data_IF_316244955477
#
_entry.id   IF_316244955477
#
_cell.length_a   1.000
_cell.length_b   1.000
_cell.length_c   1.000
_cell.angle_alpha   90.00
_cell.angle_beta   90.00
_cell.angle_gamma   90.00
#
_symmetry.space_group_name_H-M   'P 1'
#
loop_
_entity.id
_entity.type
_entity.pdbx_description
1 polymer ?
#
# COMPACT_ATOMS: atom_id res chain seq x y z
N UNK A 1 -22.00 12.92 -9.09
CA UNK A 1 -22.58 12.07 -8.98
C UNK A 1 -22.46 11.73 -10.25
N UNK A 2 -22.83 10.20 -10.34
CA UNK A 2 -22.33 9.92 -11.69
C UNK A 2 -23.87 9.90 -12.66
N UNK A 3 -23.76 9.94 -13.90
CA UNK A 3 -24.65 10.03 -14.79
C UNK A 3 -25.69 8.95 -14.67
N UNK A 4 -26.92 8.26 -15.13
CA UNK A 4 -27.87 7.50 -15.29
C UNK A 4 -26.82 6.58 -16.82
N UNK A 5 -26.61 4.99 -16.28
CA UNK A 5 -26.00 4.02 -16.49
C UNK A 5 -24.44 4.36 -17.38
N UNK A 6 -23.82 5.14 -16.08
CA UNK A 6 -22.47 5.04 -15.82
C UNK A 6 -21.73 3.35 -15.93
N UNK A 7 -21.27 3.29 -16.72
CA UNK A 7 -20.35 2.16 -16.70
C UNK A 7 -19.29 2.10 -17.35
N UNK A 8 -18.48 2.40 -16.67
CA UNK A 8 -17.10 3.19 -16.84
C UNK A 8 -16.02 1.91 -17.28
N UNK A 9 -14.96 1.49 -17.90
CA UNK A 9 -13.71 0.68 -17.85
C UNK A 9 -12.79 0.77 -16.77
N UNK A 10 -12.58 -0.75 -15.96
CA UNK A 10 -11.64 -0.88 -15.12
C UNK A 10 -10.70 -1.66 -15.78
N UNK A 11 -9.52 -1.08 -15.77
CA UNK A 11 -8.31 -1.37 -16.00
C UNK A 11 -7.14 -1.77 -14.75
N UNK A 12 -7.06 -3.19 -14.41
CA UNK A 12 -6.65 -4.07 -13.64
C UNK A 12 -5.16 -4.13 -14.14
N UNK A 13 -4.25 -3.84 -13.42
CA UNK A 13 -2.38 -4.19 -13.95
C UNK A 13 -1.78 -4.65 -12.26
N UNK A 14 -1.44 -5.86 -13.25
CA UNK A 14 -0.89 -6.99 -12.49
C UNK A 14 0.48 -7.12 -12.75
N UNK A 15 1.61 -5.82 -11.67
CA UNK A 15 3.09 -6.76 -12.15
C UNK A 15 3.07 -8.16 -11.41
N UNK A 16 3.85 -8.87 -12.20
CA UNK A 16 4.58 -9.94 -12.09
C UNK A 16 5.97 -10.46 -12.53
N UNK A 17 6.79 -11.53 -11.68
CA UNK A 17 7.92 -11.73 -11.92
C UNK A 17 8.05 -13.16 -11.91
N UNK A 18 7.83 -14.22 -13.05
CA UNK A 18 8.19 -15.36 -12.35
C UNK A 18 7.32 -16.42 -12.21
N UNK A 19 6.12 -15.90 -11.40
CA UNK A 19 5.40 -16.59 -10.30
C UNK A 19 3.68 -16.59 -11.33
N UNK A 20 3.56 -17.93 -12.48
CA UNK A 20 2.58 -17.85 -12.94
C UNK A 20 1.38 -18.35 -12.18
N UNK A 21 1.45 -19.16 -11.38
CA UNK A 21 0.38 -19.73 -10.44
C UNK A 21 0.26 -18.63 -9.67
N UNK A 22 0.50 -17.67 -8.80
CA UNK A 22 -0.54 -16.73 -7.99
C UNK A 22 -0.28 -15.77 -9.08
N UNK A 23 -0.28 -15.34 -10.58
CA UNK A 23 -0.53 -13.96 -10.74
C UNK A 23 -2.05 -14.95 -11.50
N UNK A 24 -2.17 -15.97 -12.04
CA UNK A 24 -3.40 -16.77 -12.31
C UNK A 24 -4.26 -16.30 -11.72
N UNK A 25 -4.16 -16.98 -10.14
CA UNK A 25 -5.08 -16.39 -9.06
C UNK A 25 -5.67 -15.00 -8.75
N UNK A 26 -4.68 -14.33 -8.89
CA UNK A 26 -4.96 -12.20 -8.93
C UNK A 26 -5.81 -12.15 -10.00
N UNK A 27 -5.38 -12.72 -11.67
CA UNK A 27 -6.61 -12.43 -12.57
C UNK A 27 -7.77 -13.09 -12.45
N UNK A 28 -7.66 -14.12 -11.91
CA UNK A 28 -9.16 -14.84 -11.56
C UNK A 28 -9.95 -13.62 -10.84
N UNK A 29 -9.24 -13.59 -9.59
CA UNK A 29 -9.94 -12.39 -8.80
C UNK A 29 -10.55 -11.33 -9.13
N UNK A 30 -9.76 -10.73 -10.51
CA UNK A 30 -10.36 -9.74 -10.96
C UNK A 30 -11.33 -9.85 -12.13
N UNK A 31 -11.81 -11.07 -12.79
CA UNK A 31 -12.34 -11.44 -13.91
C UNK A 31 -13.55 -11.60 -13.10
N UNK A 32 -13.79 -12.19 -11.93
CA UNK A 32 -14.77 -12.73 -10.65
C UNK A 32 -15.23 -11.35 -10.47
N UNK A 33 -15.07 -10.33 -11.07
CA UNK A 33 -15.71 -9.30 -9.95
C UNK A 33 -17.33 -8.58 -10.43
N UNK A 34 -18.34 -8.36 -9.79
CA UNK A 34 -19.40 -8.24 -9.81
C UNK A 34 -19.95 -6.72 -11.69
N UNK A 35 -18.47 -5.79 -11.47
CA UNK A 35 -18.50 -5.05 -12.31
C UNK A 35 -18.11 -5.37 -13.63
N UNK A 36 -18.73 -5.96 -14.74
CA UNK A 36 -18.31 -7.01 -15.85
C UNK A 36 -17.27 -5.81 -17.06
N UNK A 37 -17.24 -4.38 -16.96
CA UNK A 37 -16.52 -3.71 -17.84
C UNK A 37 -15.36 -3.46 -17.61
N UNK A 38 -14.06 -4.25 -18.01
CA UNK A 38 -13.05 -4.40 -17.01
C UNK A 38 -12.05 -5.36 -18.19
N UNK A 39 -10.97 -4.70 -17.95
CA UNK A 39 -9.71 -5.50 -18.86
C UNK A 39 -8.77 -5.82 -17.61
N UNK A 40 -7.85 -6.46 -17.65
CA UNK A 40 -6.86 -7.20 -16.88
C UNK A 40 -5.66 -7.05 -17.62
N UNK A 41 -5.01 -6.17 -17.30
CA UNK A 41 -3.27 -6.01 -18.07
C UNK A 41 -1.82 -6.94 -16.87
N UNK A 42 -1.33 -8.19 -17.48
CA UNK A 42 -0.53 -8.65 -16.43
C UNK A 42 0.60 -8.38 -17.05
N UNK A 43 1.81 -7.71 -16.40
CA UNK A 43 2.92 -6.75 -16.64
C UNK A 43 4.02 -7.88 -16.33
N UNK A 44 4.59 -8.96 -17.10
CA UNK A 44 5.89 -9.41 -16.79
C UNK A 44 7.59 -8.05 -16.63
N UNK A 45 8.18 -8.27 -15.26
CA UNK A 45 8.97 -7.34 -15.27
C UNK A 45 10.17 -8.39 -15.65
N UNK A 46 10.50 -8.15 -16.67
CA UNK A 46 11.39 -9.29 -17.33
C UNK A 46 10.64 -10.66 -18.21
N UNK A 47 11.52 -11.16 -19.11
CA UNK A 47 11.15 -12.40 -20.23
C UNK A 47 10.59 -13.87 -19.01
N UNK A 48 9.66 -13.81 -19.35
CA UNK A 48 9.07 -14.64 -18.29
C UNK A 48 7.38 -15.54 -19.25
N UNK A 49 8.04 -16.35 -20.16
CA UNK A 49 7.75 -17.54 -21.28
C UNK A 49 6.75 -18.34 -20.08
N UNK A 50 7.15 -18.62 -18.96
CA UNK A 50 6.01 -19.34 -18.56
C UNK A 50 5.30 -18.60 -18.01
N UNK A 51 4.80 -17.69 -17.68
CA UNK A 51 3.86 -16.47 -17.15
C UNK A 51 2.66 -16.51 -18.77
N UNK A 52 3.41 -15.98 -20.00
CA UNK A 52 2.82 -15.85 -20.88
C UNK A 52 2.27 -16.80 -21.53
N UNK A 53 2.56 -18.34 -21.78
CA UNK A 53 2.17 -19.60 -21.65
C UNK A 53 0.56 -19.49 -20.86
N UNK A 54 1.07 -19.48 -19.46
CA UNK A 54 -0.11 -19.92 -18.62
C UNK A 54 -1.37 -18.92 -18.94
N UNK A 55 -1.23 -17.97 -19.61
CA UNK A 55 -1.90 -16.50 -19.97
C UNK A 55 -2.50 -16.26 -21.39
N UNK A 56 -1.74 -17.39 -22.14
CA UNK A 56 -2.09 -17.66 -24.09
C UNK A 56 -3.34 -17.60 -23.88
N UNK A 57 -4.87 -18.05 -23.55
CA UNK A 57 -5.78 -18.43 -23.64
C UNK A 57 -7.06 -18.15 -22.11
N UNK A 58 -6.30 -17.48 -21.54
CA UNK A 58 -6.82 -17.39 -20.08
C UNK A 58 -8.35 -17.08 -20.44
N UNK A 59 -8.40 -15.54 -20.82
CA UNK A 59 -9.74 -14.65 -20.89
C UNK A 59 -9.64 -13.39 -22.09
N UNK A 60 -10.54 -13.21 -22.77
CA UNK A 60 -10.21 -12.03 -23.92
C UNK A 60 -10.38 -10.76 -22.80
N UNK A 61 -10.73 -10.87 -21.92
CA UNK A 61 -10.25 -9.38 -21.18
C UNK A 61 -8.87 -9.49 -21.30
N UNK A 62 -8.00 -10.18 -20.92
CA UNK A 62 -6.80 -10.42 -20.58
C UNK A 62 -5.31 -10.11 -21.33
N UNK A 63 -4.52 -9.23 -20.95
CA UNK A 63 -3.93 -8.64 -21.99
C UNK A 63 -1.99 -8.96 -21.28
N UNK A 64 -1.26 -9.93 -21.66
CA UNK A 64 0.06 -10.20 -21.30
C UNK A 64 0.83 -9.07 -22.01
N UNK A 65 2.05 -8.21 -20.91
CA UNK A 65 3.11 -7.40 -21.20
C UNK A 65 4.50 -7.97 -20.70
N UNK A 66 5.41 -8.04 -21.85
CA UNK A 66 6.43 -8.09 -20.99
C UNK A 66 7.50 -7.09 -21.20
N UNK A 67 8.30 -6.74 -20.25
CA UNK A 67 8.97 -5.31 -19.71
C UNK A 67 10.65 -5.74 -20.07
N UNK A 68 11.54 -4.89 -19.60
CA UNK A 68 12.81 -4.51 -19.78
C UNK A 68 12.52 -4.44 -17.86
N UNK A 69 13.51 -5.72 -17.88
CA UNK A 69 13.76 -5.77 -15.76
C UNK A 69 13.71 -4.19 -15.27
N UNK A 70 13.18 -4.14 -14.70
CA UNK A 70 13.08 -2.45 -13.87
C UNK A 70 12.47 -2.35 -12.26
N UNK A 71 11.54 -3.64 -11.88
CA UNK A 71 11.59 -3.77 -10.57
C UNK A 71 9.71 -3.30 -10.72
N UNK A 72 8.74 -3.43 -9.71
CA UNK A 72 7.76 -3.88 -9.63
C UNK A 72 7.07 -2.32 -10.12
N UNK A 73 7.71 -0.99 -9.68
CA UNK A 73 7.43 -0.16 -10.21
C UNK A 73 7.13 0.32 -11.41
N UNK A 74 8.65 0.53 -12.45
CA UNK A 74 8.58 -0.09 -14.05
C UNK A 74 6.92 -1.12 -14.62
N UNK A 75 6.84 -2.39 -14.01
CA UNK A 75 5.94 -2.94 -14.61
C UNK A 75 4.31 -2.34 -14.47
N UNK A 76 4.37 -1.72 -13.08
CA UNK A 76 3.14 -0.81 -12.84
C UNK A 76 2.85 0.26 -13.84
N UNK A 77 4.08 1.03 -13.80
CA UNK A 77 4.17 2.30 -14.94
C UNK A 77 3.87 2.08 -16.33
N UNK A 78 3.90 0.70 -17.03
CA UNK A 78 4.26 0.28 -18.00
C UNK A 78 2.74 -0.51 -18.55
N UNK A 79 2.01 -1.08 -17.40
CA UNK A 79 0.30 -1.62 -17.33
C UNK A 79 -0.38 -0.16 -17.31
N UNK A 80 0.07 0.69 -16.53
CA UNK A 80 -0.94 1.94 -16.70
C UNK A 80 -1.04 2.21 -18.17
N UNK A 81 -0.12 2.82 -18.43
CA UNK A 81 0.15 3.11 -19.80
C UNK A 81 -0.39 2.52 -20.96
N UNK A 82 -0.65 1.18 -20.89
CA UNK A 82 -1.04 -0.05 -21.56
C UNK A 82 -2.81 0.05 -21.41
N UNK A 83 -3.10 0.53 -20.18
CA UNK A 83 -4.45 1.08 -20.11
C UNK A 83 -5.22 1.69 -20.87
N UNK A 84 -6.76 1.49 -21.04
CA UNK A 84 -7.48 1.67 -21.77
C UNK A 84 -8.92 2.31 -20.45
N UNK A 85 -8.79 1.71 -19.67
CA UNK A 85 -9.65 2.41 -18.53
C UNK A 85 -9.79 3.72 -17.83
N UNK A 86 -11.20 4.16 -17.13
CA UNK A 86 -11.35 5.02 -17.13
C UNK A 86 -10.37 5.27 -15.79
N UNK A 87 -10.71 4.01 -14.94
CA UNK A 87 -9.82 3.84 -13.16
C UNK A 87 -9.23 2.71 -13.34
N UNK A 88 -7.89 2.90 -12.79
CA UNK A 88 -6.71 1.71 -12.58
C UNK A 88 -7.55 1.26 -11.14
N UNK A 89 -7.01 -0.29 -11.05
CA UNK A 89 -6.78 -0.96 -9.73
C UNK A 89 -5.45 -1.47 -10.00
N UNK A 90 -4.44 -1.47 -9.28
CA UNK A 90 -3.15 -1.90 -9.59
C UNK A 90 -3.54 -2.99 -8.62
N UNK A 91 -2.69 -4.10 -8.77
CA UNK A 91 -3.12 -5.59 -7.78
C UNK A 91 -1.51 -6.50 -7.59
N UNK A 92 -1.04 -6.37 -6.29
CA UNK A 92 -0.25 -7.61 -6.77
C UNK A 92 -0.30 -8.71 -7.20
N UNK A 93 0.41 -9.82 -7.70
CA UNK A 93 -0.13 -11.37 -8.39
C UNK A 93 -0.11 -11.91 -7.12
N UNK A 94 0.26 -11.71 -5.95
CA UNK A 94 0.09 -12.60 -4.53
C UNK A 94 -1.47 -11.98 -3.79
N UNK A 95 -2.21 -11.48 -3.78
CA UNK A 95 -3.06 -10.31 -3.41
C UNK A 95 -4.51 -11.09 -4.65
N UNK A 96 -5.47 -11.14 -3.97
CA UNK A 96 -7.30 -10.98 -4.02
C UNK A 96 -7.94 -10.20 -3.94
N UNK A 97 -8.49 -9.50 -4.90
CA UNK A 97 -9.71 -8.75 -5.03
C UNK A 97 -11.25 -9.64 -4.47
N UNK A 98 -11.83 -9.47 -3.82
CA UNK A 98 -12.92 -10.10 -3.05
C UNK A 98 -14.20 -9.65 -4.02
N UNK A 99 -15.39 -10.21 -4.19
CA UNK A 99 -16.20 -10.30 -5.19
C UNK A 99 -16.89 -8.47 -4.79
N UNK A 100 -17.32 -7.59 -5.47
CA UNK A 100 -18.31 -6.63 -5.56
C UNK A 100 -17.31 -5.46 -5.00
N UNK A 101 -15.80 -5.54 -5.02
CA UNK A 101 -15.21 -4.38 -4.80
C UNK A 101 -14.99 -3.28 -5.61
N UNK A 102 -14.97 -3.45 -6.92
CA UNK A 102 -15.19 -2.59 -8.35
C UNK A 102 -16.37 -1.81 -7.96
N UNK A 103 -17.51 -2.15 -7.93
CA UNK A 103 -18.97 -1.80 -8.20
C UNK A 103 -19.12 -0.87 -6.67
N UNK A 104 -18.72 -1.21 -5.49
CA UNK A 104 -19.06 -0.64 -4.33
C UNK A 104 -18.16 0.75 -3.93
N UNK A 105 -16.62 0.57 -4.94
CA UNK A 105 -15.82 1.87 -5.30
C UNK A 105 -16.60 2.91 -5.92
N UNK A 106 -16.94 2.23 -7.01
CA UNK A 106 -17.34 3.17 -8.23
C UNK A 106 -18.79 3.90 -7.99
N UNK A 107 -19.56 2.91 -6.84
CA UNK A 107 -20.55 3.74 -6.34
C UNK A 107 -20.80 4.95 -5.82
N UNK A 108 -19.58 5.31 -5.00
CA UNK A 108 -19.03 6.56 -4.36
C UNK A 108 -18.76 7.34 -5.36
N UNK A 109 -17.02 6.80 -6.25
CA UNK A 109 -16.75 7.99 -7.12
C UNK A 109 -17.55 8.23 -8.24
N UNK A 110 -17.01 9.49 -8.09
CA UNK A 110 -17.23 10.96 -9.22
C UNK A 110 -16.73 11.23 -10.49
N UNK A 111 -17.41 10.34 -11.58
CA UNK A 111 -16.91 10.43 -12.56
C UNK A 111 -16.16 11.67 -12.92
N UNK A 112 -16.69 12.81 -12.79
CA UNK A 112 -16.12 14.07 -12.57
C UNK A 112 -14.92 14.80 -12.00
N UNK A 113 -14.95 14.20 -10.77
CA UNK A 113 -13.44 14.17 -9.85
C UNK A 113 -12.36 13.13 -10.82
N UNK A 114 -12.00 13.90 -11.00
CA UNK A 114 -9.87 12.73 -11.56
C UNK A 114 -8.73 13.03 -10.67
N UNK A 115 -9.17 13.39 -9.18
CA UNK A 115 -8.68 13.85 -8.24
C UNK A 115 -8.93 12.51 -6.88
N UNK A 116 -9.57 11.84 -6.92
CA UNK A 116 -10.36 11.36 -5.85
C UNK A 116 -10.27 9.73 -6.22
N UNK A 117 -9.15 9.79 -5.43
CA UNK A 117 -8.75 7.89 -5.18
C UNK A 117 -10.17 7.62 -4.22
N UNK A 118 -10.13 6.33 -4.46
CA UNK A 118 -11.29 5.32 -3.80
C UNK A 118 -10.63 4.00 -3.12
N UNK A 119 -10.49 4.37 -1.65
CA UNK A 119 -9.80 3.49 -1.23
C UNK A 119 -10.94 2.24 -0.17
N UNK A 120 -10.47 0.82 -0.05
CA UNK A 120 -11.11 0.11 0.71
C UNK A 120 -10.63 -0.43 2.01
N UNK A 121 -10.91 -1.09 2.90
CA UNK A 121 -9.91 -2.02 3.41
C UNK A 121 -9.79 -3.78 2.98
N UNK A 122 -9.06 -4.09 3.52
CA UNK A 122 -8.38 -5.49 2.85
C UNK A 122 -8.37 -6.18 4.45
N UNK A 123 -8.07 -7.59 4.29
CA UNK A 123 -8.01 -9.06 4.87
C UNK A 123 -6.55 -8.84 4.95
N UNK A 124 -5.68 -8.71 6.07
CA UNK A 124 -4.55 -9.31 6.10
C UNK A 124 -4.70 -10.84 6.98
N UNK A 125 -3.99 -12.02 5.54
CA UNK A 125 -3.99 -13.33 5.78
C UNK A 125 -2.59 -13.43 6.12
N UNK A 126 -2.28 -14.11 7.49
CA UNK A 126 -1.27 -14.40 7.53
C UNK A 126 -0.91 -15.92 8.14
N UNK A 127 -0.58 -17.24 8.17
CA UNK A 127 -0.75 -18.56 8.93
C UNK A 127 -2.11 -18.98 9.69
N UNK A 128 -2.99 -18.87 9.08
CA UNK A 128 -4.44 -18.72 8.86
C UNK A 128 -4.67 -17.87 10.34
N UNK A 129 -3.99 -16.94 10.55
CA UNK A 129 -4.35 -15.72 11.21
C UNK A 129 -5.08 -14.71 10.68
N UNK A 130 -6.53 -14.08 10.48
CA UNK A 130 -6.93 -12.92 9.68
C UNK A 130 -7.16 -11.67 10.62
N UNK A 131 -6.94 -10.61 9.99
CA UNK A 131 -6.84 -9.30 10.50
C UNK A 131 -7.34 -8.33 9.49
N UNK A 132 -8.08 -7.32 10.12
CA UNK A 132 -8.72 -6.33 9.03
C UNK A 132 -7.75 -4.44 9.01
N UNK A 133 -7.38 -4.19 8.08
CA UNK A 133 -7.08 -3.27 8.04
C UNK A 133 -7.58 -2.08 6.79
N UNK A 134 -7.70 -0.75 6.94
CA UNK A 134 -7.39 0.12 8.13
C UNK A 134 -8.12 0.14 9.40
N UNK A 135 -8.15 -0.02 10.66
CA UNK A 135 -8.82 0.18 11.93
C UNK A 135 -9.48 1.55 12.08
N UNK A 136 -9.01 2.27 11.10
CA UNK A 136 -9.99 3.63 11.09
C UNK A 136 -9.46 4.47 9.69
N UNK A 137 -10.99 5.35 9.21
CA UNK A 137 -10.71 5.87 7.96
C UNK A 137 -9.76 6.85 8.25
N UNK A 138 -9.62 7.87 6.99
CA UNK A 138 -8.58 8.99 7.33
C UNK A 138 -9.35 10.09 7.75
N UNK A 139 -9.11 11.06 8.87
CA UNK A 139 -9.83 11.70 9.21
C UNK A 139 -9.88 12.84 8.19
N UNK A 140 -10.90 13.84 8.54
CA UNK A 140 -11.22 15.21 7.80
C UNK A 140 -10.33 16.23 8.03
N UNK A 141 -9.98 16.28 6.66
CA UNK A 141 -8.59 17.72 6.16
C UNK A 141 -7.34 16.91 7.11
N UNK A 142 -7.29 14.98 7.46
CA UNK A 142 -5.79 14.70 7.98
C UNK A 142 -4.86 14.79 6.61
N UNK A 143 -3.96 15.23 6.24
CA UNK A 143 -3.25 14.38 5.09
C UNK A 143 -2.60 13.22 5.19
N UNK A 144 -2.37 12.53 4.05
CA UNK A 144 -2.11 11.70 3.83
C UNK A 144 -0.50 10.85 4.75
N UNK A 145 0.61 11.69 4.79
CA UNK A 145 1.37 11.36 5.61
C UNK A 145 0.84 11.74 6.95
N UNK A 146 0.17 12.30 7.46
CA UNK A 146 -0.34 12.10 9.36
C UNK A 146 -0.93 10.52 9.19
N UNK A 147 -1.90 10.72 8.45
CA UNK A 147 -2.59 9.52 8.00
C UNK A 147 -1.47 8.03 8.78
N UNK A 148 -0.67 7.57 7.12
CA UNK A 148 0.28 6.61 7.34
C UNK A 148 1.03 6.51 8.11
N UNK A 149 1.65 8.00 8.81
CA UNK A 149 2.51 7.83 9.46
C UNK A 149 2.87 7.92 11.31
N UNK A 150 1.44 8.99 11.69
CA UNK A 150 1.42 8.95 12.95
C UNK A 150 0.60 8.30 13.48
N UNK A 151 1.11 7.96 14.73
CA UNK A 151 0.55 7.03 15.69
C UNK A 151 -0.09 7.59 16.50
N UNK A 152 -1.39 7.08 16.55
CA UNK A 152 -2.12 7.67 17.76
C UNK A 152 -2.34 7.41 19.00
N UNK A 153 -1.60 6.72 19.59
CA UNK A 153 -1.50 6.32 20.86
C UNK A 153 -0.46 4.85 21.25
N UNK A 154 -0.47 4.74 21.87
CA UNK A 154 0.72 3.67 22.47
C UNK A 154 0.27 2.46 21.98
N UNK A 155 -1.24 2.49 22.08
CA UNK A 155 -1.76 1.24 21.25
C UNK A 155 -2.18 1.42 19.70
N UNK A 156 -2.86 2.70 19.64
CA UNK A 156 -2.93 3.26 18.61
C UNK A 156 -2.01 3.10 17.21
N UNK A 157 -3.18 2.28 16.30
CA UNK A 157 -2.37 1.97 15.05
C UNK A 157 -2.71 3.51 13.94
N UNK A 158 -1.40 3.74 13.42
CA UNK A 158 -1.46 4.52 11.85
C UNK A 158 -2.61 3.68 11.06
N UNK A 159 -3.01 4.75 10.28
CA UNK A 159 -4.15 4.49 8.94
C UNK A 159 -2.65 3.57 8.05
N UNK A 160 -3.59 3.13 7.39
CA UNK A 160 -3.07 2.15 6.24
C UNK A 160 -3.77 2.23 5.10
N UNK A 161 -3.23 2.34 4.11
CA UNK A 161 -3.61 2.29 2.36
C UNK A 161 -2.54 1.90 1.31
N UNK A 162 -3.18 0.52 1.24
CA UNK A 162 -2.03 -0.30 0.10
C UNK A 162 -2.74 0.10 -1.52
N UNK A 163 -2.08 -0.12 -2.24
CA UNK A 163 -2.05 -0.04 -3.66
C UNK A 163 -3.54 -0.48 -4.38
N UNK A 164 -3.43 -1.98 -3.84
CA UNK A 164 -4.74 -2.65 -4.07
C UNK A 164 -5.75 -2.70 -3.56
N UNK A 165 -5.41 -1.77 -2.50
CA UNK A 165 -7.21 -1.27 -2.11
C UNK A 165 -8.00 -0.52 -2.64
N UNK A 166 -7.13 0.82 -3.46
CA UNK A 166 -7.41 1.67 -4.50
C UNK A 166 -8.56 1.66 -5.76
N UNK A 167 -9.24 2.34 -6.16
CA UNK A 167 -9.38 2.36 -7.49
C UNK A 167 -9.26 4.09 -7.81
N UNK A 168 -8.22 4.07 -8.60
CA UNK A 168 -7.50 5.91 -9.13
C UNK A 168 -7.67 5.91 -10.29
N UNK A 169 -8.22 7.36 -10.67
CA UNK A 169 -8.94 7.87 -12.41
C UNK A 169 -7.38 8.06 -12.90
N UNK A 170 -7.77 7.39 -13.88
CA UNK A 170 -6.40 6.85 -14.66
C UNK A 170 -5.68 8.02 -14.83
N UNK A 171 -6.39 9.60 -15.47
CA UNK A 171 -5.57 10.41 -15.91
C UNK A 171 -4.42 10.93 -14.12
N UNK A 172 -4.82 10.46 -12.82
CA UNK A 172 -4.02 10.87 -11.82
C UNK A 172 -2.79 9.32 -11.90
N UNK A 173 -3.21 8.15 -12.36
CA UNK A 173 -2.63 6.97 -12.33
C UNK A 173 -1.11 7.76 -13.21
N UNK A 174 -1.76 7.96 -14.15
CA UNK A 174 -0.70 8.22 -15.61
C UNK A 174 0.46 9.86 -15.18
N UNK A 175 -0.78 10.72 -14.57
CA UNK A 175 0.26 11.94 -14.36
C UNK A 175 1.52 11.69 -13.00
N UNK A 176 0.95 10.56 -12.28
CA UNK A 176 1.71 10.27 -10.95
C UNK A 176 2.36 9.05 -10.72
N UNK A 177 3.21 8.70 -12.14
CA UNK A 177 4.29 7.74 -12.22
C UNK A 177 4.71 6.90 -10.97
N UNK A 178 4.24 5.60 -10.47
CA UNK A 178 5.33 4.94 -9.04
C UNK A 178 6.69 5.35 -9.28
N UNK A 179 6.95 5.87 -8.54
CA UNK A 179 8.71 6.14 -7.64
C UNK A 179 9.31 4.85 -8.34
N UNK A 180 10.82 4.87 -8.11
CA UNK A 180 11.54 4.05 -7.90
C UNK A 180 12.33 4.21 -6.54
N UNK A 181 11.59 3.35 -5.17
CA UNK A 181 12.65 3.38 -3.99
C UNK A 181 13.01 2.02 -3.34
N UNK A 182 13.82 2.08 -2.69
CA UNK A 182 14.10 0.53 -2.09
C UNK A 182 13.42 0.11 -0.94
N UNK A 183 12.26 1.16 -0.40
CA UNK A 183 11.74 0.82 0.61
C UNK A 183 10.60 2.08 0.41
N UNK A 184 9.23 1.89 0.98
CA UNK A 184 8.19 2.87 0.64
C UNK A 184 7.62 3.31 -0.30
N UNK A 185 7.80 2.80 -0.98
CA UNK A 185 7.56 2.81 -3.22
C UNK A 185 5.92 3.50 -2.90
N UNK A 186 4.98 2.91 -2.26
CA UNK A 186 3.99 3.23 -2.08
C UNK A 186 3.59 4.44 -1.46
N UNK A 187 4.18 5.06 -0.28
CA UNK A 187 4.44 5.85 0.58
C UNK A 187 4.10 7.08 -0.48
N UNK A 188 5.84 7.03 -0.73
CA UNK A 188 5.89 8.32 -1.62
C UNK A 188 5.27 8.27 -2.80
N UNK A 189 4.63 7.46 -3.72
CA UNK A 189 3.37 7.82 -4.28
C UNK A 189 2.31 8.00 -3.56
N UNK A 190 1.85 7.51 -2.66
CA UNK A 190 0.37 8.36 -2.43
C UNK A 190 0.60 9.92 -1.76
N UNK A 191 1.66 10.24 -0.99
CA UNK A 191 2.58 11.58 -0.87
C UNK A 191 2.76 12.43 -2.09
N UNK A 192 2.57 12.11 -3.30
CA UNK A 192 3.42 12.70 -4.56
C UNK A 192 1.89 12.64 -4.79
N UNK A 193 0.61 11.91 -5.03
CA UNK A 193 -0.58 11.74 -5.58
C UNK A 193 -1.07 13.01 -5.02
N UNK A 194 -0.81 13.01 -3.57
CA UNK A 194 -1.72 14.54 -2.32
C UNK A 194 -0.76 15.31 -3.18
N UNK A 195 0.07 15.60 -2.86
CA UNK A 195 1.21 17.11 -2.90
C UNK A 195 1.41 17.52 -4.07
N UNK A 196 1.55 16.31 -4.99
CA UNK A 196 1.52 16.51 -6.39
C UNK A 196 0.73 17.10 -7.47
N UNK A 197 -0.07 15.87 -7.07
CA UNK A 197 -1.31 15.32 -8.14
C UNK A 197 -2.90 16.35 -7.54
N UNK A 198 -2.71 16.97 -6.07
CA UNK A 198 -3.77 17.05 -5.59
C UNK A 198 -4.93 16.17 -5.29
N UNK A 199 -4.82 14.64 -5.16
CA UNK A 199 -5.62 13.90 -4.96
C UNK A 199 -5.56 13.54 -3.69
N UNK A 200 -7.04 13.19 -3.45
CA UNK A 200 -7.82 12.70 -2.05
C UNK A 200 -8.62 11.46 -1.92
N UNK A 201 -8.84 11.00 -1.20
CA UNK A 201 -9.05 9.78 -1.01
C UNK A 201 -9.89 9.77 -0.05
N UNK A 202 -11.40 8.61 -0.58
CA UNK A 202 -12.24 8.10 0.09
C UNK A 202 -12.01 6.99 0.52
N UNK A 203 -13.48 6.59 1.52
CA UNK A 203 -13.50 4.90 1.71
C UNK A 203 -14.74 4.71 1.22
N UNK A 204 -14.35 3.46 1.14
CA UNK A 204 -15.75 1.99 1.31
C UNK A 204 -14.94 1.73 2.58
N UNK A 205 -16.13 1.45 3.45
CA UNK A 205 -15.76 0.85 4.64
C UNK A 205 -15.44 -0.50 4.90
N UNK A 206 -15.45 -1.56 4.16
CA UNK A 206 -15.91 -2.60 3.94
C UNK A 206 -14.00 -3.55 3.45
N UNK A 207 -13.66 -4.78 4.11
CA UNK A 207 -13.13 -5.46 3.36
C UNK A 207 -12.80 -5.83 2.21
N UNK A 208 -12.19 -5.20 1.28
CA UNK A 208 -12.63 -5.56 -0.35
C UNK A 208 -11.51 -6.65 -1.05
N UNK A 209 -10.21 -6.33 -0.41
CA UNK A 209 -9.31 -7.13 -0.65
C UNK A 209 -8.85 -8.04 0.38
N UNK A 210 -7.93 -9.41 -0.50
CA UNK A 210 -7.37 -10.44 0.31
C UNK A 210 -5.69 -10.26 0.28
N UNK A 211 -5.45 -10.08 1.36
CA UNK A 211 -3.49 -9.18 1.47
C UNK A 211 -3.02 -10.85 1.94
N UNK A 212 -2.45 -11.41 0.90
CA UNK A 212 -1.70 -12.78 1.13
C UNK A 212 -0.37 -12.40 1.66
N UNK A 213 0.15 -12.74 3.46
CA UNK A 213 1.63 -12.43 3.75
C UNK A 213 1.77 -14.18 3.69
N UNK A 214 2.58 -13.84 3.12
CA UNK A 214 3.75 -15.26 2.87
C UNK A 214 4.71 -15.15 3.58
N UNK A 215 5.18 -16.11 4.66
CA UNK A 215 5.53 -16.52 6.05
C UNK A 215 7.14 -15.85 5.82
N UNK A 216 7.46 -15.34 4.44
CA UNK A 216 9.19 -15.38 4.70
C UNK A 216 9.13 -14.15 3.69
N UNK A 217 8.69 -12.80 3.63
CA UNK A 217 9.20 -11.96 2.68
C UNK A 217 9.42 -10.60 2.78
N UNK A 218 9.89 -9.91 4.19
CA UNK A 218 10.38 -9.02 4.61
C UNK A 218 11.51 -9.24 4.72
N UNK A 219 12.66 -9.51 3.73
CA UNK A 219 13.94 -9.84 3.34
C UNK A 219 14.62 -9.17 4.64
N UNK A 220 15.71 -9.86 6.02
CA UNK A 220 16.48 -9.29 6.88
C UNK A 220 16.67 -7.61 6.76
N UNK A 221 17.56 -7.69 5.50
CA UNK A 221 17.72 -6.52 4.75
C UNK A 221 16.80 -5.22 4.76
N UNK A 222 15.66 -5.38 4.69
CA UNK A 222 14.56 -4.45 4.34
C UNK A 222 14.19 -4.32 5.90
N UNK A 223 14.51 -5.32 7.10
CA UNK A 223 14.13 -5.53 8.49
C UNK A 223 14.88 -4.18 9.61
N UNK A 224 16.15 -4.49 8.44
CA UNK A 224 17.24 -3.57 9.53
C UNK A 224 17.98 -2.20 8.20
N UNK A 225 17.57 -1.67 7.50
CA UNK A 225 17.84 -0.95 6.35
C UNK A 225 17.18 0.11 7.10
N UNK A 226 17.69 0.77 8.17
CA UNK A 226 16.74 2.57 8.23
C UNK A 226 17.76 2.93 7.69
N UNK A 227 18.90 3.27 7.02
CA UNK A 227 19.42 4.75 6.37
C UNK A 227 18.46 4.96 4.79
N UNK A 228 17.83 3.77 4.32
CA UNK A 228 17.01 4.38 2.91
C UNK A 228 15.26 4.38 3.86
N UNK A 229 15.40 4.39 4.74
CA UNK A 229 13.91 4.87 5.68
C UNK A 229 14.13 6.28 5.89
N UNK A 230 15.49 6.67 6.45
CA UNK A 230 15.70 8.09 6.92
C UNK A 230 15.89 8.93 5.88
N UNK A 231 16.23 8.79 4.82
CA UNK A 231 16.73 8.68 2.68
C UNK A 231 15.21 9.11 2.93
N UNK A 232 14.43 8.12 2.77
CA UNK A 232 12.94 8.71 2.28
C UNK A 232 12.55 9.52 3.44
N UNK A 233 12.29 9.55 4.15
CA UNK A 233 11.91 10.77 5.04
C UNK A 233 12.29 11.72 4.83
N UNK A 234 13.61 11.89 4.81
CA UNK A 234 14.23 13.51 4.21
C UNK A 234 14.13 13.79 3.17
N UNK A 235 14.08 12.95 2.04
CA UNK A 235 13.70 13.79 0.58
C UNK A 235 12.03 13.72 0.65
N UNK A 236 10.78 13.63 1.83
CA UNK A 236 10.03 13.97 1.57
C UNK A 236 9.30 14.72 2.36
N UNK A 237 10.30 15.19 3.58
CA UNK A 237 10.44 16.17 4.38
C UNK A 237 9.34 17.51 4.27
N UNK A 238 10.01 18.13 3.31
CA UNK A 238 8.72 19.24 2.72
C UNK A 238 6.86 18.99 2.77
N UNK A 239 6.78 17.53 2.50
CA UNK A 239 5.27 16.94 2.39
C UNK A 239 4.71 16.88 3.81
N UNK A 240 5.77 16.14 4.63
CA UNK A 240 5.47 15.51 6.31
C UNK A 240 5.53 16.36 7.18
N UNK A 241 4.05 16.61 8.05
CA UNK A 241 4.31 17.54 9.26
C UNK A 241 5.73 16.97 10.00
N UNK A 242 5.34 17.84 10.76
CA UNK A 242 6.57 17.63 12.18
C UNK A 242 6.41 16.37 12.76
N UNK A 243 5.20 16.10 12.87
CA UNK A 243 4.75 14.89 14.11
C UNK A 243 4.74 14.04 13.06
N UNK A 244 4.05 13.82 11.98
CA UNK A 244 4.42 12.41 10.91
C UNK A 244 5.31 12.13 10.48
N UNK A 245 6.74 13.67 10.60
CA UNK A 245 8.25 13.21 10.41
C UNK A 245 8.85 12.51 11.37
N UNK A 246 8.44 12.69 12.72
CA UNK A 246 9.13 12.22 14.20
C UNK A 246 8.40 11.10 14.71
N UNK A 247 6.71 10.58 14.06
CA UNK A 247 6.19 9.61 14.67
C UNK A 247 7.27 8.56 13.95
N UNK A 248 6.99 8.30 12.13
CA UNK A 248 8.31 8.05 11.51
C UNK A 248 8.79 7.08 11.72
N UNK A 249 10.11 8.16 12.61
CA UNK A 249 11.66 8.57 12.89
C UNK A 249 11.62 7.39 13.79
N UNK A 250 11.12 7.80 15.23
CA UNK A 250 10.59 7.09 16.52
C UNK A 250 10.33 5.74 16.55
N UNK A 251 9.34 5.53 15.57
CA UNK A 251 8.46 4.07 15.59
C UNK A 251 9.35 3.27 14.44
N UNK A 252 9.50 3.78 13.43
CA UNK A 252 9.49 2.68 12.04
C UNK A 252 11.06 2.69 12.31
N UNK A 253 12.01 3.89 12.04
CA UNK A 253 13.40 3.90 11.51
C UNK A 253 14.58 3.68 12.89
N UNK A 254 14.12 4.09 13.85
CA UNK A 254 15.03 4.05 15.22
C UNK A 254 14.54 2.48 15.03
N UNK A 255 13.30 1.38 15.18
CA UNK A 255 13.39 0.16 15.43
C UNK A 255 14.22 -0.43 14.33
N UNK A 256 14.28 -0.09 13.15
CA UNK A 256 14.87 -1.09 12.29
C UNK A 256 16.30 -0.90 12.09
N UNK A 257 17.15 0.72 12.83
CA UNK A 257 17.98 1.09 13.61
C UNK A 257 19.01 -0.18 14.61
N UNK A 258 17.76 -0.17 15.47
CA UNK A 258 18.33 -1.22 16.75
C UNK A 258 18.22 -2.42 16.43
N UNK A 259 16.80 -3.22 15.67
CA UNK A 259 17.51 -4.30 14.60
C UNK A 259 18.30 -4.49 14.28
N UNK A 260 19.22 -3.96 13.74
CA UNK A 260 20.31 -4.16 12.58
C UNK A 260 21.52 -3.50 13.92
N UNK A 261 21.35 -3.45 15.21
CA UNK A 261 22.57 -3.22 16.21
C UNK A 261 23.59 -1.94 16.28
N UNK A 262 22.91 -0.89 15.31
CA UNK A 262 23.31 0.07 14.79
C UNK A 262 23.15 1.32 15.96
N UNK A 263 23.87 1.48 17.08
CA UNK A 263 24.18 2.71 17.72
C UNK A 263 24.55 4.05 17.42
N UNK A 264 25.08 4.19 16.40
CA UNK A 264 25.45 5.15 15.54
C UNK A 264 24.10 5.91 14.86
N UNK A 265 23.63 5.04 14.08
CA UNK A 265 22.53 5.31 13.25
C UNK A 265 21.00 5.77 14.49
N UNK A 266 21.09 4.80 15.72
CA UNK A 266 20.09 5.15 16.83
C UNK A 266 20.58 6.73 17.36
N UNK A 267 21.82 7.10 17.60
CA UNK A 267 21.66 8.60 17.85
C UNK A 267 21.80 9.42 17.08
N UNK A 268 21.74 9.44 16.08
CA UNK A 268 21.19 10.25 14.95
C UNK A 268 19.70 10.35 14.53
N UNK A 269 19.50 9.36 14.62
CA UNK A 269 17.77 9.24 14.47
C UNK A 269 16.89 9.78 15.73
N UNK A 270 17.35 9.44 16.93
CA UNK A 270 17.29 10.49 18.25
C UNK A 270 17.72 11.91 18.36
N UNK A 271 18.81 12.48 17.81
CA UNK A 271 19.22 13.57 17.40
C UNK A 271 18.02 14.65 16.13
N UNK A 272 18.03 13.54 14.95
CA UNK A 272 16.35 14.63 14.42
C UNK A 272 15.33 14.61 15.21
N UNK A 273 15.14 13.51 15.94
CA UNK A 273 13.71 13.72 16.47
C UNK A 273 13.79 14.62 17.05
N UNK A 274 14.50 14.82 18.03
CA UNK A 274 14.95 15.91 19.26
C UNK A 274 15.04 16.99 18.39
N UNK A 275 15.69 17.61 17.34
CA UNK A 275 15.78 19.04 17.21
C UNK A 275 14.39 19.09 16.05
N UNK A 276 13.46 18.37 15.87
CA UNK A 276 12.18 18.35 15.44
C UNK A 276 10.90 18.89 15.96
N UNK A 277 11.15 19.23 17.42
CA UNK A 277 10.61 19.80 18.61
C UNK A 277 9.22 18.65 18.41
N UNK A 278 9.55 17.21 19.24
CA UNK A 278 8.67 16.14 18.97
C UNK A 278 7.93 16.47 20.11
N UNK A 279 6.53 15.96 20.02
CA UNK A 279 5.25 15.92 21.01
C UNK A 279 5.68 14.52 22.17
N UNK A 280 4.82 14.62 23.06
CA UNK A 280 5.20 13.36 24.42
C UNK A 280 5.21 12.11 23.70
N UNK A 281 4.20 11.78 23.09
CA UNK A 281 3.72 10.38 22.45
C UNK A 281 5.19 10.13 21.22
N UNK A 282 5.61 11.06 20.40
CA UNK A 282 6.82 10.46 19.52
C UNK A 282 8.20 10.69 20.66
N UNK A 283 8.50 11.05 21.81
CA UNK A 283 9.37 11.35 22.72
C UNK A 283 9.29 9.50 23.55
N UNK A 284 7.83 9.26 24.05
CA UNK A 284 7.48 7.90 24.35
C UNK A 284 8.61 6.90 23.60
N UNK A 285 8.12 6.81 22.06
CA UNK A 285 8.02 5.87 21.61
C UNK A 285 9.66 5.58 21.40
N UNK A 286 9.99 7.19 21.22
CA UNK A 286 11.91 6.96 20.85
C UNK A 286 12.44 6.45 21.90
N UNK A 287 11.79 6.62 23.18
CA UNK A 287 12.39 6.50 24.74
C UNK A 287 12.21 4.75 25.04
N UNK A 288 11.17 4.60 24.68
CA UNK A 288 10.86 3.05 24.36
C UNK A 288 11.46 2.19 23.49
N UNK A 289 11.72 2.65 22.30
CA UNK A 289 13.31 2.20 21.32
C UNK A 289 14.45 2.07 22.14
N UNK A 290 15.07 2.97 22.50
CA UNK A 290 15.76 3.42 22.67
C UNK A 290 16.10 2.54 24.24
N UNK A 291 15.21 2.23 25.15
CA UNK A 291 15.83 1.35 26.20
C UNK A 291 14.82 0.52 26.23
N UNK A 292 13.58 -0.19 25.87
CA UNK A 292 13.38 -1.76 25.72
C UNK A 292 14.22 -2.90 25.62
N UNK A 293 13.99 -4.14 25.80
CA UNK A 293 14.31 -5.34 24.81
C UNK A 293 13.72 -5.48 23.77
N UNK A 294 14.09 -5.91 22.82
CA UNK A 294 13.51 -5.97 21.37
C UNK A 294 12.38 -7.07 20.89
N UNK A 295 12.70 -7.79 22.57
CA UNK A 295 11.62 -8.99 22.71
C UNK A 295 10.00 -8.52 23.66
N UNK A 296 10.07 -7.39 24.05
CA UNK A 296 8.96 -6.35 24.64
C UNK A 296 8.67 -5.52 23.18
N UNK A 297 9.36 -5.09 22.83
CA UNK A 297 8.57 -4.50 21.62
C UNK A 297 8.21 -5.06 20.67
N UNK A 298 8.55 -6.19 20.33
CA UNK A 298 7.88 -7.11 19.31
C UNK A 298 6.57 -7.51 19.76
N UNK A 299 6.43 -7.78 21.29
CA UNK A 299 5.35 -8.35 21.61
C UNK A 299 4.30 -7.18 21.61
N UNK A 300 4.41 -5.99 21.96
CA UNK A 300 3.86 -4.80 21.72
C UNK A 300 3.38 -4.49 20.39
N UNK A 301 3.87 -4.97 19.43
CA UNK A 301 4.06 -4.94 17.84
C UNK A 301 2.70 -5.63 17.75
N UNK A 302 3.03 -6.93 18.13
CA UNK A 302 2.17 -8.26 17.91
C UNK A 302 1.06 -7.94 18.43
N UNK A 303 0.91 -7.39 19.63
CA UNK A 303 -0.75 -7.17 20.06
C UNK A 303 -1.19 -6.31 19.50
N UNK A 304 -0.30 -5.08 18.98
CA UNK A 304 -0.92 -3.80 18.66
C UNK A 304 -1.41 -4.65 16.69
N UNK A 305 -1.23 -5.69 16.26
CA UNK A 305 -1.63 -6.09 15.21
C UNK A 305 -3.16 -7.15 15.38
N UNK A 306 -3.53 -7.38 16.66
CA UNK A 306 -4.58 -8.12 16.66
C UNK A 306 -5.88 -6.98 16.55
N UNK A 307 -6.96 -7.05 15.68
CA UNK A 307 -8.01 -6.25 16.04
C UNK A 307 -9.05 -6.82 16.56
N UNK A 308 -10.08 -6.35 17.44
CA UNK A 308 -11.30 -6.46 18.10
C UNK A 308 -11.99 -7.07 17.49
N UNK A 309 -11.76 -7.01 15.80
CA UNK A 309 -13.10 -7.48 15.02
C UNK A 309 -12.87 -8.47 14.75
N UNK A 310 -11.77 -9.23 14.67
CA UNK A 310 -11.14 -10.43 14.69
C UNK A 310 -12.20 -11.80 15.60
N UNK A 311 -13.24 -11.11 16.38
CA UNK A 311 -13.94 -12.06 17.13
C UNK A 311 -15.45 -12.27 15.81
N UNK A 312 -15.51 -11.84 14.48
CA UNK A 312 -16.52 -11.85 14.13
C UNK A 312 -16.46 -12.52 12.46
N UNK A 313 -15.59 -12.99 11.75
CA UNK A 313 -15.47 -13.57 10.83
C UNK A 313 -15.43 -14.92 10.86
N UNK A 314 -16.40 -15.79 11.49
CA UNK A 314 -16.86 -17.37 10.86
C UNK A 314 -16.92 -17.29 9.49
N UNK A 315 -16.32 -18.28 8.32
CA UNK A 315 -16.56 -19.06 7.48
C UNK A 315 -17.74 -18.47 6.58
#
# INVERSE_FOLDING_TARGET
MNPPGYNPLVSVVIPTLGRPELVQRAVRSALAQTHGNMEVIVVSDGPDPATAEALRDFDPRVRHLTVEHGGPAAARNAGVLASAGDWINLLDDDDELLPGKVAAQLAIADAEDQRTMIACRCVFEQAGRKDIWPVRPIGEGESLGDYMLVRPGLRGRPGQINLHCLLIPRSLAVAMPSPTFADHEDWAWLLAAEHEGGARVRFVWEPLVVYHLSVSEMTRSRRTNWAESLAWADHHRAWLSARAYNSFLATKVALKAKRAGDRKGLRLIAGRVLGNRPGVLELGFLFGVLFAPLSLLDNVWKESLRSDDGAGVST
#
